data_IF_215552677398
#
_entry.id   IF_215552677398
#
_cell.length_a   1.000
_cell.length_b   1.000
_cell.length_c   1.000
_cell.angle_alpha   90.00
_cell.angle_beta   90.00
_cell.angle_gamma   90.00
#
_symmetry.space_group_name_H-M   'P 1'
#
loop_
_entity.id
_entity.type
_entity.pdbx_description
1 polymer ?
#
# COMPACT_ATOMS: atom_id res chain seq x y z
N UNK A 1 -1.92 -17.08 20.71
CA UNK A 1 -1.99 -16.66 19.15
C UNK A 1 -0.78 -16.63 18.48
N UNK A 2 -0.99 -17.57 16.99
CA UNK A 2 -0.15 -17.47 15.90
C UNK A 2 0.51 -16.90 15.53
N UNK A 3 -0.50 -15.01 15.46
CA UNK A 3 -0.34 -14.23 14.46
C UNK A 3 -0.13 -12.80 15.11
N UNK A 4 0.96 -11.72 15.06
CA UNK A 4 1.22 -10.81 15.71
C UNK A 4 0.92 -10.02 14.20
N UNK A 5 -0.42 -8.96 14.32
CA UNK A 5 -0.85 -8.31 13.59
C UNK A 5 -0.19 -7.04 14.02
N UNK A 6 0.21 -6.17 12.53
CA UNK A 6 0.95 -4.74 12.91
C UNK A 6 -0.10 -3.81 11.45
N UNK A 7 -1.12 -2.92 12.32
CA UNK A 7 -2.20 -2.34 11.68
C UNK A 7 -2.16 -0.51 11.50
N UNK A 8 -1.43 -0.16 10.30
CA UNK A 8 -1.53 1.72 10.28
C UNK A 8 -2.89 1.75 10.18
N UNK A 9 -3.40 2.89 10.80
CA UNK A 9 -4.47 3.54 10.53
C UNK A 9 -3.78 4.59 9.44
N UNK A 10 -4.80 4.34 7.91
CA UNK A 10 -5.06 6.07 7.38
C UNK A 10 -5.33 7.35 8.13
N UNK A 11 -5.24 8.28 7.46
CA UNK A 11 -5.83 9.56 7.33
C UNK A 11 -7.45 9.61 7.14
N UNK A 12 -7.78 9.84 8.37
CA UNK A 12 -9.57 10.62 7.45
C UNK A 12 -9.75 11.70 6.93
N UNK A 13 -9.86 11.58 5.33
CA UNK A 13 -10.06 12.40 4.42
C UNK A 13 -10.92 13.30 4.27
N UNK A 14 -11.25 14.50 4.58
CA UNK A 14 -12.64 14.92 4.32
C UNK A 14 -12.46 15.11 3.09
N UNK A 15 -12.04 15.12 1.79
CA UNK A 15 -11.74 14.91 0.36
C UNK A 15 -11.01 14.62 -0.24
N UNK A 16 -11.58 14.03 -1.71
CA UNK A 16 -10.09 13.90 -2.47
C UNK A 16 -9.32 14.69 -2.76
N UNK A 17 -9.39 15.70 -2.95
CA UNK A 17 -8.78 16.79 -3.34
C UNK A 17 -7.52 17.16 -2.33
N UNK A 18 -7.55 16.71 -1.16
CA UNK A 18 -6.80 16.53 0.37
C UNK A 18 -5.89 15.46 -0.25
N UNK A 19 -6.01 14.53 -0.47
CA UNK A 19 -5.55 13.37 -0.70
C UNK A 19 -4.20 13.87 -2.12
N UNK A 20 -5.26 14.69 -2.94
CA UNK A 20 -4.64 14.58 -4.48
C UNK A 20 -3.01 15.91 -4.19
N UNK A 21 -3.56 16.73 -3.13
CA UNK A 21 -2.72 17.74 -2.80
C UNK A 21 -1.59 16.96 -1.36
N UNK A 22 -1.72 16.49 -1.17
CA UNK A 22 -0.70 16.35 -0.45
C UNK A 22 0.31 14.85 -1.01
N UNK A 23 -0.04 14.00 -2.29
CA UNK A 23 0.59 13.46 -2.96
C UNK A 23 1.39 13.92 -4.22
N UNK A 24 2.27 15.06 -3.44
CA UNK A 24 3.22 15.51 -4.83
C UNK A 24 4.60 14.76 -4.75
N UNK A 25 5.05 14.96 -6.07
CA UNK A 25 6.03 13.99 -7.15
C UNK A 25 7.18 13.98 -5.67
N UNK A 26 7.33 15.10 -4.77
CA UNK A 26 8.20 14.48 -3.89
C UNK A 26 9.08 13.32 -3.56
N UNK A 27 10.23 12.85 -3.48
CA UNK A 27 10.57 11.02 -3.35
C UNK A 27 12.17 11.48 -2.65
N UNK A 28 11.77 10.83 -1.93
CA UNK A 28 13.46 10.93 -1.21
C UNK A 28 14.14 9.03 -1.12
N UNK A 29 15.30 8.71 -0.77
CA UNK A 29 15.65 7.82 -0.62
C UNK A 29 15.13 7.04 0.57
N UNK A 30 14.60 5.80 0.38
CA UNK A 30 14.18 4.80 0.98
C UNK A 30 15.18 5.05 2.28
N UNK A 31 14.64 5.05 3.61
CA UNK A 31 15.39 4.67 4.92
C UNK A 31 15.25 3.31 5.18
N UNK A 32 16.73 2.40 5.50
CA UNK A 32 16.64 0.86 5.84
C UNK A 32 16.25 0.39 4.62
N UNK A 33 16.07 0.62 3.65
CA UNK A 33 15.79 -0.17 2.08
C UNK A 33 16.42 0.82 0.96
N UNK A 34 16.10 0.16 -0.43
CA UNK A 34 16.50 0.49 -1.50
C UNK A 34 15.84 1.71 -2.35
N UNK A 35 16.43 2.29 -3.18
CA UNK A 35 15.56 2.91 -4.38
C UNK A 35 14.75 4.16 -3.11
N UNK A 36 14.12 4.63 -4.47
CA UNK A 36 13.53 5.81 -3.54
C UNK A 36 11.41 5.86 -3.09
N UNK A 37 11.46 6.58 -1.82
CA UNK A 37 9.74 6.51 -1.53
C UNK A 37 9.27 7.91 -1.68
N UNK A 38 7.97 7.99 -1.33
CA UNK A 38 6.97 9.29 -1.57
C UNK A 38 7.69 10.02 -0.13
N UNK A 39 7.70 11.08 -0.14
CA UNK A 39 8.35 11.81 0.75
C UNK A 39 7.74 11.76 2.13
N UNK A 40 6.26 12.21 1.51
CA UNK A 40 5.31 11.96 2.76
C UNK A 40 5.36 10.86 3.61
N UNK A 41 4.97 10.00 2.84
CA UNK A 41 5.14 8.57 3.65
C UNK A 41 6.08 7.91 4.15
N UNK A 42 7.40 8.13 4.19
CA UNK A 42 8.37 7.98 4.55
C UNK A 42 8.64 9.03 6.22
N UNK A 43 8.28 10.14 6.00
CA UNK A 43 7.97 10.85 7.25
C UNK A 43 7.10 10.69 8.33
N UNK A 44 5.83 9.92 7.99
CA UNK A 44 4.70 9.79 8.74
C UNK A 44 5.20 8.19 9.43
N UNK A 45 5.98 7.33 8.76
CA UNK A 45 6.88 5.90 9.24
C UNK A 45 7.73 6.48 10.33
N UNK A 46 8.80 7.25 9.73
CA UNK A 46 9.49 7.87 10.61
C UNK A 46 9.46 8.17 11.77
N UNK A 47 8.14 8.93 12.13
CA UNK A 47 7.58 9.03 13.48
C UNK A 47 6.78 8.21 14.49
N UNK A 48 6.56 6.56 13.49
CA UNK A 48 6.43 6.14 14.65
C UNK A 48 7.22 4.76 14.66
N UNK A 49 8.62 5.00 13.94
CA UNK A 49 9.65 3.65 13.58
C UNK A 49 9.95 3.09 14.70
N UNK A 50 10.55 4.27 15.90
CA UNK A 50 11.14 3.44 16.52
C UNK A 50 10.62 2.81 17.44
N UNK A 51 9.08 3.29 17.58
CA UNK A 51 8.34 2.58 18.80
C UNK A 51 7.89 1.61 18.38
N UNK A 52 7.22 1.36 17.10
CA UNK A 52 7.17 0.00 16.30
C UNK A 52 7.81 -1.02 16.25
N UNK A 53 9.71 -0.97 15.73
CA UNK A 53 10.50 -1.77 15.94
C UNK A 53 10.64 -2.20 17.48
N UNK A 54 10.60 -1.32 18.26
CA UNK A 54 10.96 -1.91 19.75
C UNK A 54 9.87 -2.73 19.91
N UNK A 55 8.80 -2.43 20.04
CA UNK A 55 7.36 -3.63 20.03
C UNK A 55 7.57 -4.78 19.78
N UNK A 56 7.68 -4.50 18.08
CA UNK A 56 8.31 -5.48 17.62
C UNK A 56 9.05 -6.89 17.98
N UNK A 57 10.24 -6.02 18.47
CA UNK A 57 11.72 -6.95 19.04
C UNK A 57 11.28 -7.78 20.53
N UNK A 58 10.16 -7.00 21.29
CA UNK A 58 9.93 -7.29 22.32
C UNK A 58 8.67 -8.55 22.13
N UNK A 59 7.59 -8.62 21.10
CA UNK A 59 6.31 -9.08 21.41
C UNK A 59 6.05 -9.83 20.07
N UNK A 60 7.12 -9.71 19.22
CA UNK A 60 6.82 -10.52 18.41
C UNK A 60 7.22 -12.35 18.51
N UNK A 61 8.14 -12.74 19.51
CA UNK A 61 8.45 -14.17 19.95
C UNK A 61 8.07 -15.30 19.18
N UNK A 62 8.36 -15.40 17.91
CA UNK A 62 8.61 -16.45 17.11
C UNK A 62 6.80 -15.97 16.40
N UNK A 63 6.02 -15.39 16.43
CA UNK A 63 4.79 -15.29 15.98
C UNK A 63 4.81 -15.10 14.06
N UNK A 64 3.71 -15.33 13.63
CA UNK A 64 3.88 -14.72 12.27
C UNK A 64 3.32 -13.09 12.25
N UNK A 65 4.18 -12.69 11.41
CA UNK A 65 4.05 -11.26 11.08
C UNK A 65 3.13 -11.22 10.17
N UNK A 66 2.35 -10.07 10.24
CA UNK A 66 1.02 -9.78 9.24
C UNK A 66 1.21 -8.38 9.65
N UNK A 67 0.95 -7.91 8.49
CA UNK A 67 1.20 -6.19 7.88
C UNK A 67 0.29 -5.93 7.15
N UNK A 68 -0.79 -4.55 7.75
CA UNK A 68 -1.81 -4.31 6.89
C UNK A 68 -1.87 -3.22 7.27
N UNK A 69 -2.69 -2.04 6.15
CA UNK A 69 -3.23 -0.77 5.97
C UNK A 69 -4.48 -0.15 5.05
N UNK A 70 -4.62 0.84 5.13
CA UNK A 70 -5.49 1.14 4.26
C UNK A 70 -5.45 2.66 3.37
N UNK A 71 -5.22 3.29 2.52
CA UNK A 71 -5.26 4.42 1.89
C UNK A 71 -3.62 4.80 2.18
N UNK A 72 -3.07 6.24 2.73
CA UNK A 72 -2.18 6.62 3.50
C UNK A 72 -1.84 5.20 4.46
N UNK A 73 -1.98 4.75 5.20
CA UNK A 73 -2.10 3.55 6.17
C UNK A 73 -1.42 2.25 5.78
N UNK A 74 -1.51 2.27 3.97
CA UNK A 74 -1.12 1.09 3.25
C UNK A 74 0.14 1.12 2.79
N UNK A 75 0.64 2.89 2.49
CA UNK A 75 1.27 2.75 2.45
C UNK A 75 2.80 3.07 3.07
N UNK A 76 2.28 3.52 4.15
CA UNK A 76 3.45 2.77 5.63
C UNK A 76 3.36 1.96 5.95
N UNK A 77 2.05 0.71 5.95
CA UNK A 77 2.28 -0.58 5.75
C UNK A 77 3.59 -1.08 4.90
N UNK A 78 3.66 -0.60 3.73
CA UNK A 78 4.36 -0.83 2.92
C UNK A 78 5.85 -0.63 3.14
N UNK A 79 6.11 0.78 3.53
CA UNK A 79 7.11 0.80 4.14
C UNK A 79 8.10 0.50 5.50
N UNK A 80 7.08 0.43 6.41
CA UNK A 80 7.30 -0.41 7.53
C UNK A 80 7.57 -1.82 7.29
N UNK A 81 6.91 -2.62 6.22
CA UNK A 81 7.35 -3.91 5.70
C UNK A 81 8.44 -4.37 5.03
N UNK A 82 9.31 -2.94 4.49
CA UNK A 82 10.55 -3.12 3.59
C UNK A 82 11.61 -2.68 4.79
N UNK A 83 11.56 -1.80 5.76
CA UNK A 83 12.04 -1.38 6.80
C UNK A 83 12.48 -2.89 7.75
N UNK A 84 11.36 -3.52 7.82
CA UNK A 84 11.49 -5.01 8.89
C UNK A 84 12.35 -5.93 7.76
N UNK A 85 11.95 -6.49 6.44
CA UNK A 85 12.27 -7.14 5.63
C UNK A 85 13.87 -6.79 5.56
N UNK A 86 14.42 -5.63 5.25
CA UNK A 86 15.80 -5.26 5.22
C UNK A 86 16.55 -5.26 6.48
N UNK A 87 15.68 -5.29 7.69
CA UNK A 87 16.54 -6.33 8.88
C UNK A 87 16.03 -7.60 9.23
N UNK A 88 16.07 -7.98 8.26
CA UNK A 88 16.09 -9.87 8.34
C UNK A 88 15.02 -9.91 9.64
N UNK A 89 13.65 -9.26 9.51
CA UNK A 89 12.37 -9.69 9.73
C UNK A 89 11.83 -10.03 8.74
N UNK A 90 10.99 -11.72 9.49
CA UNK A 90 10.35 -12.78 8.12
C UNK A 90 8.56 -12.08 8.43
N UNK A 91 8.43 -11.06 6.93
CA UNK A 91 7.17 -10.71 6.86
C UNK A 91 6.12 -11.87 6.30
N UNK A 92 5.03 -12.45 7.26
CA UNK A 92 4.32 -13.95 6.63
C UNK A 92 3.33 -13.14 5.42
N UNK A 93 2.76 -11.73 5.58
CA UNK A 93 2.04 -11.48 4.10
C UNK A 93 2.02 -9.67 4.66
N UNK A 94 1.96 -9.10 3.90
CA UNK A 94 1.71 -7.50 3.75
C UNK A 94 0.32 -7.22 2.64
N UNK A 95 -1.04 -6.63 3.43
CA UNK A 95 -2.31 -6.87 2.90
C UNK A 95 -2.42 -5.37 2.79
N UNK A 96 -2.79 -4.69 1.93
CA UNK A 96 -3.28 -3.67 1.64
C UNK A 96 -4.21 -3.06 0.66
N UNK A 97 -4.95 -2.04 1.23
CA UNK A 97 -6.27 -1.85 0.76
C UNK A 97 -6.08 -0.41 0.40
N UNK A 98 -6.86 0.06 -0.78
CA UNK A 98 -6.56 1.58 -1.59
C UNK A 98 -5.55 1.76 -1.79
N UNK A 99 -4.26 1.15 -1.71
CA UNK A 99 -2.49 1.79 -1.68
C UNK A 99 -2.32 2.24 -2.76
N UNK A 100 -1.79 3.98 -2.61
CA UNK A 100 -1.23 4.43 -3.51
C UNK A 100 0.03 3.93 -3.80
N UNK A 101 1.08 4.58 -4.80
CA UNK A 101 1.83 4.00 -5.34
C UNK A 101 3.01 4.42 -4.76
N UNK A 102 3.92 3.58 -3.95
CA UNK A 102 4.41 3.78 -2.23
C UNK A 102 6.16 4.23 -3.45
N UNK A 103 7.02 3.78 -4.14
CA UNK A 103 8.15 3.50 -4.09
C UNK A 103 8.69 3.79 -5.79
N UNK A 104 9.78 3.60 -6.18
CA UNK A 104 10.16 3.47 -7.29
C UNK A 104 10.20 2.12 -7.69
N UNK A 105 10.73 1.40 -9.07
CA UNK A 105 11.15 0.43 -9.50
C UNK A 105 12.28 -0.24 -8.54
N UNK A 106 12.91 0.59 -8.32
CA UNK A 106 14.52 0.39 -7.09
C UNK A 106 13.82 -0.43 -5.72
N UNK A 107 12.84 0.68 -5.44
CA UNK A 107 12.23 0.06 -4.15
C UNK A 107 11.43 -1.02 -4.33
N UNK A 108 10.48 -0.73 -5.34
CA UNK A 108 9.51 -2.21 -6.02
C UNK A 108 10.42 -3.70 -5.90
N UNK A 109 11.71 -3.76 -6.51
CA UNK A 109 12.50 -4.83 -6.47
C UNK A 109 13.45 -5.01 -5.21
N UNK A 110 13.78 -4.40 -3.92
CA UNK A 110 13.74 -4.54 -2.78
C UNK A 110 12.76 -5.55 -1.79
N UNK A 111 11.96 -4.82 -2.25
CA UNK A 111 10.61 -5.55 -1.18
C UNK A 111 10.50 -6.90 -1.41
N UNK A 112 11.06 -7.87 -0.81
CA UNK A 112 10.77 -9.88 -0.84
C UNK A 112 9.89 -10.12 0.18
N UNK A 113 8.41 -9.71 -0.37
CA UNK A 113 7.64 -10.23 0.94
C UNK A 113 6.41 -10.55 0.39
N UNK A 114 5.58 -11.58 1.02
CA UNK A 114 4.21 -11.71 -0.22
C UNK A 114 3.23 -10.32 0.49
N UNK A 115 2.88 -9.71 -0.53
CA UNK A 115 2.22 -8.65 -1.03
C UNK A 115 0.82 -8.76 -1.66
N UNK A 116 -0.55 -8.96 -0.65
CA UNK A 116 -1.69 -9.18 -1.64
C UNK A 116 -2.33 -7.42 -1.47
N UNK A 117 -2.63 -7.22 -2.56
CA UNK A 117 -3.06 -5.05 -2.99
C UNK A 117 -4.25 -5.17 -3.25
N UNK A 118 -5.21 -5.18 -2.60
CA UNK A 118 -6.81 -5.36 -2.99
C UNK A 118 -7.13 -3.39 -3.71
N UNK A 119 -7.68 -3.84 -4.25
CA UNK A 119 -8.12 -2.33 -5.15
C UNK A 119 -9.69 -2.14 -5.52
N UNK A 120 -10.21 -1.73 -5.38
CA UNK A 120 -11.68 -1.55 -4.91
C UNK A 120 -12.18 -0.79 -6.36
N UNK A 121 -12.46 -1.68 -7.84
CA UNK A 121 -13.06 -1.11 -8.56
C UNK A 121 -12.59 0.64 -9.39
N UNK A 122 -13.35 1.50 -9.14
CA UNK A 122 -13.21 3.01 -9.62
C UNK A 122 -12.23 3.88 -7.94
N UNK A 123 -11.35 2.90 -7.47
CA UNK A 123 -10.54 3.79 -6.05
C UNK A 123 -9.73 4.64 -7.10
N UNK A 124 -9.73 5.61 -6.78
CA UNK A 124 -8.56 6.97 -7.91
C UNK A 124 -7.35 6.75 -7.17
N UNK A 125 -7.19 6.94 -5.59
CA UNK A 125 -6.20 6.65 -4.57
C UNK A 125 -4.94 5.60 -5.32
N UNK A 126 -5.65 4.30 -5.38
CA UNK A 126 -4.40 3.75 -6.33
C UNK A 126 -4.07 4.22 -7.50
N UNK A 127 -4.29 4.99 -7.98
CA UNK A 127 -3.58 5.54 -9.21
C UNK A 127 -2.74 6.90 -9.10
N UNK A 128 -1.97 7.21 -7.79
CA UNK A 128 -1.70 8.24 -7.57
C UNK A 128 -0.60 7.38 -6.94
N UNK A 129 0.85 8.06 -6.46
CA UNK A 129 1.46 9.39 -7.75
C UNK A 129 1.12 8.53 -9.17
N UNK A 130 1.62 9.16 -9.55
CA UNK A 130 1.60 8.90 -11.54
C UNK A 130 2.53 8.02 -11.60
N UNK A 131 2.26 7.40 -12.60
CA UNK A 131 3.52 5.84 -12.97
C UNK A 131 4.02 6.58 -13.79
N UNK A 132 3.57 7.82 -14.69
CA UNK A 132 5.35 8.51 -15.26
C UNK A 132 6.17 9.29 -14.35
N UNK A 133 5.46 9.29 -13.44
CA UNK A 133 6.68 10.21 -12.01
C UNK A 133 7.69 9.01 -11.73
N UNK A 134 7.85 7.60 -12.31
CA UNK A 134 8.61 6.63 -11.93
C UNK A 134 8.15 5.82 -10.52
N UNK A 135 6.32 6.33 -10.07
CA UNK A 135 6.44 5.64 -9.33
C UNK A 135 5.48 4.26 -9.40
N UNK A 136 5.75 3.23 -8.63
CA UNK A 136 5.46 1.97 -8.61
C UNK A 136 4.55 1.13 -7.83
N UNK A 137 3.45 0.40 -7.96
CA UNK A 137 2.89 -0.51 -7.22
C UNK A 137 3.73 -2.12 -6.90
N UNK A 138 4.13 -2.28 -5.86
CA UNK A 138 4.26 -3.53 -5.45
C UNK A 138 3.50 -4.67 -5.10
N UNK A 139 3.22 -5.84 -5.41
CA UNK A 139 2.33 -7.05 -4.33
C UNK A 139 1.87 -7.20 -5.98
N UNK A 140 0.89 -8.51 -5.60
CA UNK A 140 -0.09 -9.03 -6.13
C UNK A 140 -1.64 -8.08 -6.14
N UNK A 141 -1.98 -8.02 -7.36
CA UNK A 141 -3.34 -7.48 -7.78
C UNK A 141 -4.56 -7.85 -6.68
N UNK A 142 -5.14 -7.75 -6.40
CA UNK A 142 -6.50 -8.26 -5.83
C UNK A 142 -7.68 -7.38 -6.20
N UNK A 143 -8.16 -7.65 -7.42
CA UNK A 143 -8.81 -6.44 -8.04
C UNK A 143 -10.51 -6.82 -7.27
N UNK A 144 -11.51 -5.87 -6.69
CA UNK A 144 -12.51 -6.17 -5.96
C UNK A 144 -13.54 -5.63 -7.55
N UNK A 145 -14.60 -6.03 -8.04
CA UNK A 145 -15.41 -5.76 -9.43
C UNK A 145 -16.06 -4.96 -8.58
N UNK A 146 -17.08 -4.67 -9.96
CA UNK A 146 -18.33 -3.76 -9.67
C UNK A 146 -19.36 -4.45 -8.81
N UNK A 147 -19.45 -5.75 -8.59
CA UNK A 147 -20.14 -6.73 -8.05
C UNK A 147 -19.74 -7.53 -6.67
N UNK A 148 -18.52 -6.86 -6.32
CA UNK A 148 -17.82 -6.49 -4.72
C UNK A 148 -17.26 -8.54 -5.06
N UNK A 149 -16.78 -8.80 -6.36
CA UNK A 149 -15.55 -10.31 -6.56
C UNK A 149 -14.88 -9.55 -6.17
N UNK A 150 -13.57 -10.50 -5.67
CA UNK A 150 -12.30 -10.40 -5.93
C UNK A 150 -11.66 -11.29 -7.24
N UNK A 151 -11.03 -10.46 -8.22
CA UNK A 151 -10.82 -11.58 -9.40
C UNK A 151 -9.18 -11.14 -9.03
N UNK A 152 -8.60 -12.33 -9.73
CA UNK A 152 -6.90 -12.45 -9.60
C UNK A 152 -6.46 -11.90 -11.06
N UNK A 153 -5.25 -11.24 -10.94
CA UNK A 153 -4.60 -10.92 -12.15
C UNK A 153 -5.01 -10.28 -13.46
N UNK A 154 -6.36 -9.36 -12.69
CA UNK A 154 -7.23 -8.63 -13.85
C UNK A 154 -6.24 -7.97 -15.55
N UNK A 155 -6.91 -8.59 -16.13
CA UNK A 155 -6.68 -7.36 -17.68
C UNK A 155 -6.81 -6.14 -17.70
N UNK A 156 -5.96 -5.39 -18.16
CA UNK A 156 -6.53 -3.68 -18.24
C UNK A 156 -7.68 -3.44 -19.22
N UNK A 157 -7.63 -4.41 -19.76
CA UNK A 157 -9.04 -3.91 -20.39
C UNK A 157 -10.49 -4.23 -19.73
N UNK A 158 -10.32 -5.57 -18.90
CA UNK A 158 -11.38 -6.25 -18.06
C UNK A 158 -11.76 -4.86 -17.11
N UNK A 159 -10.90 -4.76 -16.69
CA UNK A 159 -10.69 -3.63 -15.72
C UNK A 159 -11.39 -2.11 -16.01
N UNK A 160 -11.07 -1.95 -17.23
CA UNK A 160 -11.62 -0.59 -17.99
C UNK A 160 -13.06 -0.82 -18.36
N UNK A 161 -13.31 -1.80 -18.63
CA UNK A 161 -15.01 -2.41 -18.67
C UNK A 161 -15.86 -2.17 -17.59
N UNK A 162 -15.25 -2.95 -16.94
CA UNK A 162 -16.18 -2.67 -14.98
C UNK A 162 -15.99 -1.33 -14.82
N UNK A 163 -15.26 -0.44 -14.58
CA UNK A 163 -15.11 0.70 -14.58
C UNK A 163 -16.49 1.98 -15.41
N UNK A 164 -16.44 1.35 -16.17
CA UNK A 164 -17.71 1.63 -17.54
C UNK A 164 -19.06 1.40 -16.77
N UNK A 165 -19.34 0.03 -16.92
CA UNK A 165 -20.52 -0.70 -15.77
C UNK A 165 -21.18 -0.04 -14.85
N UNK A 166 -20.06 -0.18 -13.82
CA UNK A 166 -19.84 0.83 -12.42
C UNK A 166 -20.57 2.50 -12.80
N UNK A 167 -20.24 2.72 -13.62
CA UNK A 167 -20.32 4.18 -14.02
C UNK A 167 -22.11 4.22 -14.62
N UNK A 168 -22.46 3.57 -15.36
CA UNK A 168 -23.50 3.63 -16.24
C UNK A 168 -25.20 2.94 -15.13
N UNK A 169 -24.34 1.90 -14.25
CA UNK A 169 -25.63 1.72 -13.26
C UNK A 169 -25.64 2.94 -12.13
N UNK A 170 -24.50 3.62 -11.72
CA UNK A 170 -24.28 4.58 -11.11
C UNK A 170 -25.61 6.07 -11.49
N UNK A 171 -26.12 6.52 -12.55
CA UNK A 171 -27.15 6.85 -13.80
C UNK A 171 -28.43 6.27 -13.50
N UNK A 172 -28.68 5.37 -13.15
CA UNK A 172 -30.11 4.58 -13.35
C UNK A 172 -30.46 4.68 -11.75
N UNK A 173 -30.14 5.56 -11.03
CA UNK A 173 -30.73 5.57 -9.51
C UNK A 173 -30.27 6.76 -8.92
#
# INVERSE_FOLDING_TARGET
>A
NEWFVLSFRGTEVKSWSDIKADLKVDSVNAKYSYGKVHKGFEKEVDKLWVDIRDYIIKQLKGRKLVITGHSLGASMATIAAARLNSANFIVDGLYTYGSPRVGNESFKKSLDVPHYRFVNNSDDVTKMPFYHWGYRHHGDLRYINHDGVVVLGTDIWKRAWDRLKGRWDGFKN
#
